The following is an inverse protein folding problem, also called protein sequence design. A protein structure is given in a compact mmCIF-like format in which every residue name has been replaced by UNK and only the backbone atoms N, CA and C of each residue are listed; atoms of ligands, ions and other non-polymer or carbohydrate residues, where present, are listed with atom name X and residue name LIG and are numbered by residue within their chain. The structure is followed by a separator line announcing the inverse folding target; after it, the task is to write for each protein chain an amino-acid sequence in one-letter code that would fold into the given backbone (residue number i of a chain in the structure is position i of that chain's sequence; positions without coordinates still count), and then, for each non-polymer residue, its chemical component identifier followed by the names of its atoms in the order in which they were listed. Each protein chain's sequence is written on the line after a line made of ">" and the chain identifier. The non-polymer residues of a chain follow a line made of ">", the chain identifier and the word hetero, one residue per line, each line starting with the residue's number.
data_IF_733695415246
#
_entry.id   IF_733695415246
#
_cell.length_a   1.000
_cell.length_b   1.000
_cell.length_c   1.000
_cell.angle_alpha   90.00
_cell.angle_beta   90.00
_cell.angle_gamma   90.00
#
_symmetry.space_group_name_H-M   'P 1'
#
loop_
_entity.id
_entity.type
_entity.pdbx_description
1 polymer ?
#
# COMPACT_ATOMS: atom_id res chain seq x y z
N UNK A 1 -9.92 -11.03 -40.11
CA UNK A 1 -10.76 -10.13 -39.27
C UNK A 1 -9.62 -9.64 -38.90
N UNK A 2 -9.30 -8.26 -38.50
CA UNK A 2 -7.49 -7.95 -38.01
C UNK A 2 -8.26 -8.17 -36.51
N UNK A 3 -6.94 -9.50 -35.67
CA UNK A 3 -7.01 -9.41 -34.04
C UNK A 3 -6.71 -7.97 -33.61
N UNK A 4 -7.65 -7.72 -32.78
CA UNK A 4 -6.92 -6.73 -31.64
C UNK A 4 -5.92 -7.11 -31.15
N UNK A 5 -5.09 -5.92 -30.89
CA UNK A 5 -3.67 -6.23 -29.72
C UNK A 5 -4.61 -6.01 -28.68
N UNK A 6 -3.72 -6.81 -27.17
CA UNK A 6 -4.32 -6.92 -26.07
C UNK A 6 -4.96 -5.23 -25.58
N UNK A 7 -3.55 -4.64 -25.17
CA UNK A 7 -3.67 -3.25 -25.62
C UNK A 7 -5.15 -2.64 -26.02
N UNK A 8 -5.58 -3.05 -26.87
CA UNK A 8 -6.41 -2.26 -27.89
C UNK A 8 -7.92 -2.53 -26.83
N UNK A 9 -8.35 -4.38 -26.88
CA UNK A 9 -9.16 -4.69 -26.32
C UNK A 9 -9.34 -4.47 -24.91
N UNK A 10 -8.32 -4.49 -23.85
CA UNK A 10 -8.35 -3.80 -22.19
C UNK A 10 -8.86 -2.11 -22.66
N UNK A 11 -8.00 -1.44 -23.48
CA UNK A 11 -8.68 0.13 -23.79
C UNK A 11 -10.24 0.60 -24.01
N UNK A 12 -10.46 -0.25 -25.01
CA UNK A 12 -12.12 -0.58 -25.20
C UNK A 12 -13.20 -0.43 -23.81
N UNK A 13 -12.80 -1.60 -23.05
CA UNK A 13 -13.47 -1.73 -21.98
C UNK A 13 -13.61 0.04 -21.35
N UNK A 14 -12.44 0.04 -21.17
CA UNK A 14 -12.57 1.22 -20.22
C UNK A 14 -13.07 2.62 -20.91
N UNK A 15 -12.71 2.35 -22.14
CA UNK A 15 -13.41 3.85 -22.93
C UNK A 15 -15.19 2.92 -23.04
N UNK A 16 -15.16 2.12 -23.52
CA UNK A 16 -17.02 1.46 -23.24
C UNK A 16 -17.71 1.97 -22.09
N UNK A 17 -16.72 1.95 -20.51
CA UNK A 17 -17.38 2.10 -19.58
C UNK A 17 -17.36 3.61 -18.76
N UNK A 18 -16.07 4.70 -20.22
CA UNK A 18 -16.79 5.94 -19.86
C UNK A 18 -15.52 6.77 -19.15
N UNK A 19 -14.38 5.71 -19.46
CA UNK A 19 -13.39 6.50 -18.78
C UNK A 19 -12.21 7.13 -19.67
N UNK A 20 -12.22 8.70 -19.89
CA UNK A 20 -11.43 9.34 -20.51
C UNK A 20 -9.74 8.60 -21.06
N UNK A 21 -9.44 8.76 -22.30
CA UNK A 21 -7.52 8.15 -22.11
C UNK A 21 -7.26 9.09 -21.90
N UNK A 22 -6.14 9.17 -21.30
CA UNK A 22 -5.37 9.93 -20.74
C UNK A 22 -3.43 9.66 -21.21
N UNK A 23 -2.82 10.55 -21.63
CA UNK A 23 -1.41 9.80 -21.85
C UNK A 23 -0.33 11.00 -21.39
N UNK A 24 -0.25 10.46 -20.22
CA UNK A 24 0.89 11.42 -19.62
C UNK A 24 2.36 11.15 -19.69
N UNK A 25 3.39 12.29 -19.92
CA UNK A 25 4.62 12.33 -20.64
C UNK A 25 5.14 11.46 -19.84
N UNK A 26 6.05 10.46 -20.39
CA UNK A 26 7.14 9.86 -20.16
C UNK A 26 8.24 10.13 -19.12
N UNK A 27 8.71 11.00 -19.57
CA UNK A 27 9.63 11.86 -18.38
C UNK A 27 9.27 12.54 -17.12
N UNK A 28 9.10 12.11 -16.04
CA UNK A 28 8.80 12.98 -15.29
C UNK A 28 9.65 13.54 -14.31
N UNK A 29 9.50 14.61 -13.39
CA UNK A 29 10.19 15.01 -11.92
C UNK A 29 10.69 13.72 -11.48
N UNK A 30 11.71 13.37 -11.01
CA UNK A 30 12.17 12.49 -10.10
C UNK A 30 11.58 13.16 -8.39
N UNK A 31 11.99 14.07 -7.84
CA UNK A 31 11.28 14.59 -6.78
C UNK A 31 9.76 13.94 -6.72
N UNK A 32 8.93 14.19 -7.12
CA UNK A 32 7.54 13.56 -7.07
C UNK A 32 7.52 12.12 -6.41
N UNK A 33 8.36 11.22 -7.19
CA UNK A 33 8.24 9.60 -6.75
C UNK A 33 9.32 9.99 -5.19
N UNK A 34 10.63 10.20 -5.16
CA UNK A 34 11.47 10.45 -3.99
C UNK A 34 10.14 10.62 -2.63
N UNK A 35 9.74 11.89 -2.74
CA UNK A 35 9.27 12.50 -2.06
C UNK A 35 7.93 11.85 -1.57
N UNK A 36 7.06 11.28 -2.03
CA UNK A 36 6.24 10.38 -1.48
C UNK A 36 6.55 8.88 -1.06
N UNK A 37 7.98 8.28 -1.72
CA UNK A 37 7.70 7.02 -1.51
C UNK A 37 9.37 6.79 -0.61
N UNK A 38 10.38 7.65 -0.57
CA UNK A 38 10.90 7.83 0.20
C UNK A 38 12.68 7.05 -0.67
N UNK A 39 13.80 7.32 -0.26
CA UNK A 39 15.09 6.69 -0.90
C UNK A 39 14.56 5.26 -1.03
N UNK A 40 13.91 4.01 -0.87
CA UNK A 40 13.90 3.17 -1.43
C UNK A 40 13.54 2.43 -2.28
N UNK A 41 12.66 3.64 -3.20
CA UNK A 41 12.07 3.69 -4.80
C UNK A 41 13.26 3.88 -5.54
N UNK A 42 14.25 4.82 -5.13
CA UNK A 42 15.86 5.03 -5.94
C UNK A 42 16.24 3.99 -6.88
N UNK A 43 16.43 3.35 -5.75
CA UNK A 43 16.79 1.54 -6.18
C UNK A 43 16.13 0.90 -7.66
N UNK A 44 14.84 1.77 -7.68
CA UNK A 44 13.42 0.80 -8.92
C UNK A 44 13.62 2.13 -9.89
N UNK A 45 13.88 3.25 -9.47
CA UNK A 45 13.62 4.53 -10.84
C UNK A 45 14.97 4.11 -11.66
N UNK A 46 14.24 4.52 -12.71
CA UNK A 46 15.18 4.94 -13.90
C UNK A 46 15.48 6.67 -14.54
N UNK A 47 16.36 6.66 -13.54
CA UNK A 47 17.09 8.13 -13.46
C UNK A 47 17.36 8.80 -14.71
N UNK A 48 17.08 9.67 -15.64
CA UNK A 48 17.93 10.75 -15.92
C UNK A 48 18.46 11.93 -15.56
N UNK A 49 19.38 13.00 -16.36
CA UNK A 49 19.18 14.70 -15.96
C UNK A 49 19.14 15.23 -17.48
N UNK A 50 18.62 16.60 -17.02
CA UNK A 50 18.60 17.26 -18.19
C UNK A 50 20.28 18.24 -18.37
N UNK A 51 19.99 19.44 -19.21
CA UNK A 51 21.43 19.98 -18.94
C UNK A 51 21.82 20.58 -17.98
N UNK A 52 20.60 20.71 -17.85
CA UNK A 52 20.44 22.16 -16.17
C UNK A 52 20.37 21.41 -14.96
N UNK A 53 21.24 20.17 -14.70
CA UNK A 53 21.28 19.55 -13.73
C UNK A 53 20.24 19.03 -12.93
N UNK A 54 19.24 18.97 -13.35
CA UNK A 54 17.55 18.54 -12.75
C UNK A 54 17.10 17.02 -12.98
N UNK A 55 17.12 16.13 -11.67
CA UNK A 55 16.92 14.92 -12.33
C UNK A 55 15.16 14.33 -12.66
N UNK A 56 15.17 13.85 -13.82
CA UNK A 56 14.00 12.96 -14.27
C UNK A 56 13.75 11.42 -13.77
N UNK A 57 12.72 11.00 -13.92
CA UNK A 57 12.62 9.42 -14.35
C UNK A 57 11.92 9.04 -15.46
N UNK A 58 11.95 8.30 -15.50
CA UNK A 58 11.43 7.71 -16.63
C UNK A 58 9.99 6.89 -15.61
N UNK A 59 8.69 7.04 -16.08
CA UNK A 59 7.77 6.72 -15.28
C UNK A 59 8.07 5.49 -14.98
N UNK A 60 7.42 5.43 -13.41
CA UNK A 60 7.48 4.18 -12.66
C UNK A 60 6.22 3.20 -13.38
N UNK A 61 5.40 4.13 -12.83
CA UNK A 61 3.96 3.54 -13.41
C UNK A 61 2.57 5.33 -13.64
N UNK A 62 1.51 4.81 -14.14
CA UNK A 62 0.77 5.74 -14.29
C UNK A 62 -0.03 6.62 -13.18
N UNK A 63 -0.31 5.96 -12.09
CA UNK A 63 -1.48 6.80 -10.97
C UNK A 63 -0.88 8.04 -10.48
N UNK A 64 0.26 8.32 -10.48
CA UNK A 64 1.13 10.06 -10.00
C UNK A 64 0.78 10.70 -11.22
N UNK A 65 1.58 10.13 -12.14
CA UNK A 65 1.24 11.09 -13.88
C UNK A 65 -0.51 11.87 -13.67
N UNK A 66 -1.25 10.71 -13.94
CA UNK A 66 -2.36 11.23 -14.16
C UNK A 66 -3.17 11.55 -13.07
N UNK A 67 -2.73 11.43 -11.51
CA UNK A 67 -3.18 12.67 -10.67
C UNK A 67 -2.85 13.96 -10.65
N UNK A 68 -1.33 14.07 -11.02
CA UNK A 68 -0.96 15.12 -11.36
C UNK A 68 -1.50 15.88 -12.32
N UNK A 69 -2.19 15.17 -13.65
CA UNK A 69 -2.77 16.05 -14.63
C UNK A 69 -3.86 16.29 -14.49
N UNK A 70 -4.74 15.53 -13.24
CA UNK A 70 -6.19 15.89 -12.48
C UNK A 70 -5.83 16.96 -11.96
N UNK A 71 -4.87 17.57 -11.17
CA UNK A 71 -4.70 18.64 -10.32
C UNK A 71 -4.41 19.69 -11.17
N UNK A 72 -4.05 19.67 -11.79
CA UNK A 72 -3.56 20.44 -12.97
C UNK A 72 -4.46 21.35 -13.71
N UNK A 73 -5.90 20.10 -14.08
CA UNK A 73 -6.89 20.41 -14.79
C UNK A 73 -7.65 21.42 -13.65
N UNK A 74 -7.35 22.19 -12.71
CA UNK A 74 -8.26 22.73 -12.05
C UNK A 74 -9.70 22.22 -12.01
N UNK A 75 -9.86 21.46 -12.36
CA UNK A 75 -11.21 20.45 -12.20
C UNK A 75 -11.42 19.82 -11.21
N UNK A 76 -11.84 19.97 -9.72
CA UNK A 76 -12.06 19.57 -8.93
C UNK A 76 -13.23 19.56 -8.41
N UNK A 77 -14.25 20.09 -8.71
CA UNK A 77 -15.25 19.68 -7.98
C UNK A 77 -16.51 18.46 -8.88
N UNK A 78 -15.94 17.95 -10.11
CA UNK A 78 -16.46 16.97 -10.46
C UNK A 78 -16.15 15.40 -10.70
N UNK A 79 -16.42 14.34 -10.57
CA UNK A 79 -16.42 13.43 -10.66
C UNK A 79 -15.46 12.77 -12.41
N UNK A 80 -14.95 12.22 -12.32
CA UNK A 80 -13.98 12.32 -13.62
C UNK A 80 -13.14 10.71 -13.59
N UNK A 81 -13.21 10.02 -14.73
CA UNK A 81 -12.28 8.63 -14.76
C UNK A 81 -11.80 8.61 -15.88
N UNK A 82 -10.47 8.53 -15.78
CA UNK A 82 -9.48 8.47 -16.99
C UNK A 82 -8.75 7.23 -16.67
N UNK A 83 -8.76 6.77 -17.94
CA UNK A 83 -7.76 5.41 -18.80
C UNK A 83 -6.68 5.78 -19.19
N UNK A 84 -5.88 4.68 -19.31
CA UNK A 84 -4.36 4.82 -19.65
C UNK A 84 -3.77 3.28 -19.70
N UNK A 85 -2.82 3.10 -20.93
CA UNK A 85 -2.13 1.81 -21.36
C UNK A 85 -0.94 2.26 -22.44
N UNK A 86 0.15 1.89 -21.56
CA UNK A 86 1.55 2.51 -21.97
C UNK A 86 2.37 2.03 -21.54
N UNK A 87 3.79 2.23 -22.17
CA UNK A 87 5.04 1.42 -20.96
C UNK A 87 5.18 2.60 -20.06
N UNK A 88 5.55 1.82 -19.00
CA UNK A 88 6.32 2.06 -17.40
C UNK A 88 7.74 1.23 -17.66
N UNK A 89 8.41 1.80 -16.73
CA UNK A 89 9.47 1.80 -16.45
C UNK A 89 10.53 1.91 -14.88
N UNK A 90 10.96 0.32 -14.92
CA UNK A 90 10.98 -0.13 -13.55
C UNK A 90 12.29 -0.91 -13.31
N UNK A 91 12.86 -1.16 -12.23
CA UNK A 91 14.29 -1.60 -12.55
C UNK A 91 13.60 -3.36 -11.63
N UNK A 92 13.53 -4.19 -12.69
CA UNK A 92 12.81 -5.48 -11.65
C UNK A 92 14.13 -6.65 -12.15
N UNK A 93 14.26 -7.06 -11.61
CA UNK A 93 15.88 -8.53 -11.36
C UNK A 93 15.32 -9.08 -11.96
N UNK A 94 15.80 -9.65 -13.01
CA UNK A 94 15.30 -11.18 -14.16
C UNK A 94 14.38 -10.69 -14.97
N UNK A 95 13.55 -9.49 -14.94
CA UNK A 95 13.04 -9.33 -15.80
C UNK A 95 13.01 -7.97 -16.51
N UNK A 96 12.15 -7.26 -17.69
CA UNK A 96 12.75 -5.94 -18.59
C UNK A 96 12.25 -5.10 -17.68
N UNK A 97 12.93 -4.18 -18.09
CA UNK A 97 13.23 -3.00 -16.80
C UNK A 97 11.61 -1.94 -17.84
N UNK A 98 11.70 -2.01 -18.79
CA UNK A 98 10.15 -1.78 -19.67
C UNK A 98 8.96 -2.41 -20.06
N UNK A 99 7.67 -2.43 -19.23
CA UNK A 99 6.71 -3.25 -19.73
C UNK A 99 5.31 -2.35 -19.74
N UNK A 100 4.55 -2.66 -20.37
CA UNK A 100 3.07 -2.22 -20.90
C UNK A 100 2.74 -2.36 -19.53
N UNK A 101 1.76 -1.36 -19.00
CA UNK A 101 0.71 -1.37 -17.98
C UNK A 101 -0.12 -0.09 -18.08
N UNK A 102 -2.02 -1.49 -18.39
CA UNK A 102 -3.01 -0.41 -18.30
C UNK A 102 -3.73 -0.14 -16.75
N UNK A 103 -4.74 0.39 -16.82
CA UNK A 103 -5.29 1.36 -15.52
C UNK A 103 -6.57 1.93 -16.14
N UNK A 104 -7.19 1.98 -15.05
CA UNK A 104 -8.12 3.32 -14.72
C UNK A 104 -8.09 3.98 -13.09
N UNK A 105 -8.04 5.34 -13.71
CA UNK A 105 -8.13 6.35 -12.10
C UNK A 105 -9.19 7.01 -11.78
N UNK A 106 -10.09 6.62 -10.63
CA UNK A 106 -11.18 7.74 -10.79
C UNK A 106 -11.18 8.90 -9.59
N UNK A 107 -11.49 9.65 -9.80
CA UNK A 107 -11.53 10.95 -9.41
C UNK A 107 -12.87 12.01 -8.52
N UNK A 108 -12.64 12.31 -7.56
CA UNK A 108 -13.68 13.47 -7.19
C UNK A 108 -15.01 12.52 -6.95
N UNK A 109 -15.13 11.29 -6.59
CA UNK A 109 -16.28 10.18 -6.60
C UNK A 109 -16.95 10.25 -5.12
N UNK A 110 -17.60 10.26 -4.16
CA UNK A 110 -17.89 10.14 -2.76
C UNK A 110 -18.81 9.06 -2.43
N UNK A 111 -19.12 8.22 -3.21
CA UNK A 111 -19.75 6.72 -2.83
C UNK A 111 -18.72 5.83 -2.62
N UNK A 112 -17.90 5.91 -1.82
CA UNK A 112 -16.44 4.89 -2.05
C UNK A 112 -16.55 3.75 -2.51
N UNK A 113 -17.62 2.98 -1.33
CA UNK A 113 -17.88 1.48 -1.75
C UNK A 113 -18.31 1.39 -3.15
N UNK A 114 -18.78 1.87 -3.76
CA UNK A 114 -19.48 1.67 -5.53
C UNK A 114 -18.77 2.29 -6.15
N UNK A 115 -17.66 2.70 -5.93
CA UNK A 115 -16.84 3.77 -6.90
C UNK A 115 -15.57 2.22 -6.92
N UNK A 116 -15.39 1.46 -5.58
CA UNK A 116 -14.00 0.49 -5.42
C UNK A 116 -14.62 -1.05 -6.10
N UNK A 117 -16.19 -1.28 -6.00
CA UNK A 117 -16.66 -2.14 -6.94
C UNK A 117 -16.59 -2.06 -8.27
N UNK A 118 -16.89 -0.71 -8.96
CA UNK A 118 -16.57 -0.58 -10.51
C UNK A 118 -15.65 -0.73 -10.78
N UNK A 119 -13.89 -0.49 -10.07
CA UNK A 119 -12.70 -0.22 -10.51
C UNK A 119 -12.81 -1.90 -10.31
N UNK A 120 -13.01 -2.81 -9.45
CA UNK A 120 -12.62 -4.03 -9.11
C UNK A 120 -13.40 -4.88 -10.61
N UNK A 121 -14.76 -4.55 -11.05
CA UNK A 121 -15.64 -5.02 -11.93
C UNK A 121 -14.72 -4.25 -13.21
N UNK A 122 -14.54 -3.24 -13.53
CA UNK A 122 -13.52 -3.11 -14.63
C UNK A 122 -12.19 -3.98 -14.65
N UNK A 123 -11.28 -3.89 -14.25
CA UNK A 123 -10.18 -4.75 -13.89
C UNK A 123 -10.76 -5.85 -14.41
N UNK A 124 -11.27 -6.54 -13.57
CA UNK A 124 -12.29 -7.92 -14.15
C UNK A 124 -12.66 -8.39 -15.70
N UNK A 125 -13.33 -7.34 -16.04
CA UNK A 125 -13.76 -7.21 -17.27
C UNK A 125 -12.49 -6.84 -18.25
N UNK A 126 -11.68 -6.36 -17.78
CA UNK A 126 -10.68 -5.77 -18.68
C UNK A 126 -9.56 -7.46 -18.89
N UNK A 127 -9.18 -7.80 -17.71
CA UNK A 127 -8.55 -9.31 -17.82
C UNK A 127 -9.06 -10.37 -18.57
N UNK A 128 -10.49 -9.96 -18.53
CA UNK A 128 -11.46 -11.29 -19.89
C UNK A 128 -11.59 -10.79 -20.90
N UNK A 129 -11.38 -9.46 -21.55
CA UNK A 129 -10.87 -8.92 -22.45
C UNK A 129 -9.53 -9.35 -23.12
N UNK A 130 -8.58 -9.21 -22.25
CA UNK A 130 -7.23 -9.85 -22.55
C UNK A 130 -7.19 -11.32 -22.82
N UNK A 131 -8.07 -11.39 -22.80
CA UNK A 131 -8.10 -13.14 -22.97
C UNK A 131 -7.56 -14.15 -22.12
N UNK A 132 -7.70 -13.57 -20.61
CA UNK A 132 -7.36 -14.43 -19.37
C UNK A 132 -8.58 -14.52 -18.39
N UNK A 133 -8.65 -16.30 -18.32
CA UNK A 133 -10.07 -16.50 -17.75
C UNK A 133 -9.85 -17.28 -17.11
N UNK A 134 -8.40 -17.60 -16.52
CA UNK A 134 -8.26 -18.01 -15.08
C UNK A 134 -7.39 -17.34 -14.45
N UNK A 135 -8.12 -16.45 -13.30
CA UNK A 135 -7.34 -15.80 -12.47
C UNK A 135 -8.27 -15.84 -11.04
N UNK A 136 -7.67 -15.37 -9.98
CA UNK A 136 -8.12 -15.50 -8.68
C UNK A 136 -8.28 -14.19 -8.55
N UNK A 137 -9.11 -13.78 -7.61
CA UNK A 137 -10.06 -12.44 -7.20
C UNK A 137 -9.50 -12.54 -6.10
N UNK A 138 -8.06 -11.57 -5.26
CA UNK A 138 -8.00 -11.56 -3.75
C UNK A 138 -8.41 -10.14 -3.47
N UNK A 139 -9.39 -9.83 -2.06
CA UNK A 139 -9.31 -8.43 -1.56
C UNK A 139 -8.50 -8.77 -0.36
N UNK A 140 -8.18 -7.21 0.01
CA UNK A 140 -7.93 -6.91 1.67
C UNK A 140 -9.01 -5.94 1.66
N UNK A 141 -8.54 -5.52 3.07
CA UNK A 141 -9.24 -3.96 3.40
C UNK A 141 -8.90 -3.40 4.35
N UNK A 142 -7.74 -2.61 3.92
CA UNK A 142 -7.22 -1.94 5.31
C UNK A 142 -7.82 -0.79 6.05
N UNK A 143 -9.06 -0.72 6.02
CA UNK A 143 -9.85 -0.08 6.85
C UNK A 143 -10.61 -0.86 7.91
N UNK A 144 -11.32 -1.92 7.72
CA UNK A 144 -11.26 -3.03 8.10
C UNK A 144 -10.10 -3.23 9.43
N UNK A 145 -8.88 -3.51 8.91
CA UNK A 145 -7.19 -3.45 9.95
C UNK A 145 -7.52 -2.19 10.55
N UNK A 146 -7.40 -1.16 10.13
CA UNK A 146 -6.82 0.09 10.51
C UNK A 146 -8.19 0.49 11.65
N UNK A 147 -9.50 -0.10 11.59
CA UNK A 147 -10.60 0.06 12.69
C UNK A 147 -10.61 -1.00 13.72
N UNK A 148 -9.81 -2.05 13.53
CA UNK A 148 -9.69 -3.14 14.52
C UNK A 148 -8.52 -2.27 15.32
N UNK A 149 -7.25 -1.67 14.85
CA UNK A 149 -6.19 -1.17 15.35
C UNK A 149 -6.51 0.09 16.21
N UNK A 150 -7.88 0.98 16.28
CA UNK A 150 -8.61 1.91 16.78
C UNK A 150 -9.31 1.32 18.11
N UNK A 151 -10.01 0.54 17.24
CA UNK A 151 -10.99 -0.04 18.34
C UNK A 151 -10.03 -1.16 19.46
N UNK A 152 -9.03 -1.52 19.46
CA UNK A 152 -7.66 -2.15 20.35
C UNK A 152 -7.14 -0.82 20.94
N UNK A 153 -7.16 0.31 20.85
CA UNK A 153 -6.55 1.61 22.01
C UNK A 153 -5.02 1.12 21.86
N UNK A 154 -4.42 0.58 21.02
CA UNK A 154 -2.79 0.43 21.43
C UNK A 154 -2.38 1.34 21.05
N UNK A 155 -0.82 1.76 21.38
CA UNK A 155 0.29 2.60 21.42
C UNK A 155 0.50 2.87 20.32
N UNK A 156 0.71 4.03 20.02
CA UNK A 156 0.71 4.54 18.24
C UNK A 156 2.22 4.13 17.49
N UNK A 157 2.99 3.38 18.52
CA UNK A 157 3.78 2.82 17.86
C UNK A 157 3.32 1.84 17.49
N UNK A 158 2.59 0.60 18.03
CA UNK A 158 2.20 -0.49 17.45
C UNK A 158 1.36 -0.32 16.75
N UNK A 159 0.29 0.55 16.77
CA UNK A 159 -0.59 0.65 15.05
C UNK A 159 0.21 1.05 14.21
N UNK A 160 1.71 2.18 14.13
CA UNK A 160 1.93 2.15 12.64
C UNK A 160 2.70 0.94 12.78
N UNK A 161 3.53 0.24 13.55
CA UNK A 161 4.11 -1.12 13.65
C UNK A 161 3.74 -1.98 12.44
N UNK A 162 2.00 -2.20 12.73
CA UNK A 162 1.08 -3.21 12.64
C UNK A 162 0.58 -3.07 10.98
N UNK A 163 0.08 -1.41 10.87
CA UNK A 163 -0.32 -1.20 9.90
C UNK A 163 0.70 -1.47 8.30
N UNK A 164 2.34 -1.03 8.71
CA UNK A 164 3.33 -1.41 7.91
C UNK A 164 3.39 -2.87 7.91
N UNK A 165 3.59 -3.71 8.59
CA UNK A 165 3.20 -5.02 8.37
C UNK A 165 2.39 -5.13 7.37
N UNK A 166 0.95 -5.17 7.32
CA UNK A 166 0.09 -5.40 7.03
C UNK A 166 0.59 -4.39 5.65
N UNK A 167 0.50 -3.30 5.31
CA UNK A 167 0.83 -2.99 3.71
C UNK A 167 1.72 -3.34 3.41
N UNK A 168 2.66 -4.01 3.47
CA UNK A 168 3.68 -4.64 3.18
C UNK A 168 3.38 -6.56 2.48
N UNK A 169 2.14 -7.11 3.01
CA UNK A 169 1.28 -8.07 2.73
C UNK A 169 2.09 -9.15 3.55
N UNK A 170 3.13 -9.16 4.93
CA UNK A 170 3.30 -9.26 5.29
C UNK A 170 2.74 -9.98 6.90
N UNK A 171 1.55 -9.63 6.98
CA UNK A 171 1.15 -10.11 8.69
C UNK A 171 0.23 -11.10 8.50
N UNK A 172 1.01 -12.11 8.33
CA UNK A 172 1.07 -13.45 8.51
C UNK A 172 1.05 -13.88 10.53
N UNK A 173 0.62 -14.99 10.66
CA UNK A 173 1.16 -15.39 12.56
C UNK A 173 2.54 -15.63 12.78
N UNK A 174 3.55 -15.50 11.49
CA UNK A 174 4.77 -15.75 12.31
C UNK A 174 5.20 -14.88 12.37
N UNK A 175 4.69 -13.50 11.54
CA UNK A 175 5.33 -12.16 11.64
C UNK A 175 4.92 -11.32 12.62
N UNK A 176 3.89 -11.90 12.82
CA UNK A 176 2.55 -11.15 14.23
C UNK A 176 3.77 -11.41 15.33
N UNK A 177 3.90 -12.87 15.65
CA UNK A 177 4.97 -13.37 16.75
C UNK A 177 6.12 -13.01 16.49
N UNK A 178 6.92 -12.54 15.39
CA UNK A 178 8.11 -11.80 15.83
C UNK A 178 8.17 -10.19 15.70
N UNK A 179 7.32 -9.70 15.75
CA UNK A 179 6.76 -8.28 15.81
C UNK A 179 6.94 -8.31 17.61
N UNK A 180 5.87 -9.56 18.25
CA UNK A 180 5.89 -8.92 19.10
C UNK A 180 6.47 -9.93 20.29
N UNK A 181 7.67 -10.66 20.03
CA UNK A 181 8.62 -11.43 20.49
C UNK A 181 9.29 -10.34 21.17
N UNK A 182 9.57 -10.34 22.30
CA UNK A 182 10.85 -9.33 22.87
C UNK A 182 12.09 -10.15 23.36
N UNK A 183 12.64 -10.13 22.80
CA UNK A 183 13.90 -10.57 22.56
C UNK A 183 14.74 -9.24 22.34
N UNK A 184 15.03 -8.97 24.21
CA UNK A 184 15.90 -8.06 24.57
C UNK A 184 17.05 -8.47 24.14
N UNK A 185 17.83 -7.98 23.16
CA UNK A 185 18.92 -7.82 22.83
C UNK A 185 19.86 -6.57 23.94
N UNK A 186 20.89 -7.05 24.21
CA UNK A 186 22.11 -6.36 25.22
C UNK A 186 21.83 -5.43 24.99
N UNK A 187 21.54 -4.21 25.99
CA UNK A 187 21.84 -2.37 25.91
C UNK A 187 23.12 -2.09 25.52
N UNK A 188 23.49 -2.54 24.23
CA UNK A 188 25.02 -1.80 23.38
C UNK A 188 24.62 0.03 23.53
N UNK A 189 23.61 0.07 23.56
CA UNK A 189 23.43 1.50 22.82
C UNK A 189 21.88 2.48 23.87
N UNK A 190 21.88 2.11 25.06
CA UNK A 190 20.81 2.51 25.85
C UNK A 190 20.88 4.15 26.12
N UNK A 191 22.01 4.83 25.88
CA UNK A 191 22.04 6.00 26.41
C UNK A 191 21.84 7.16 24.51
N UNK A 192 21.93 6.67 23.72
CA UNK A 192 21.58 6.62 22.58
C UNK A 192 20.11 6.92 22.22
N UNK A 193 19.27 5.48 22.88
CA UNK A 193 17.86 5.30 22.68
C UNK A 193 17.06 6.23 23.45
N UNK A 194 17.88 6.46 24.52
CA UNK A 194 17.02 7.45 26.31
C UNK A 194 17.07 8.49 25.38
N UNK A 195 18.50 9.19 24.55
CA UNK A 195 18.53 10.77 24.02
C UNK A 195 17.35 10.78 22.67
N UNK A 196 17.06 9.25 21.74
CA UNK A 196 16.04 9.77 21.09
C UNK A 196 15.01 9.54 21.45
N UNK A 197 13.96 9.04 23.03
CA UNK A 197 13.31 9.10 23.51
C UNK A 197 12.13 10.39 23.39
N UNK A 198 10.94 10.50 22.79
CA UNK A 198 10.06 11.72 22.44
C UNK A 198 10.65 12.72 21.97
N UNK A 199 11.05 12.83 20.90
CA UNK A 199 12.07 13.26 19.44
C UNK A 199 11.44 12.84 18.62
N UNK A 200 11.28 14.34 17.91
CA UNK A 200 10.38 14.17 16.47
C UNK A 200 11.12 13.63 15.29
N UNK A 201 10.69 12.65 14.87
CA UNK A 201 11.11 11.40 14.11
C UNK A 201 12.33 11.82 13.15
N UNK A 202 11.71 12.96 12.33
CA UNK A 202 12.96 13.46 11.43
C UNK A 202 13.97 14.00 12.27
N UNK A 203 13.87 14.62 13.37
CA UNK A 203 15.08 15.61 14.14
C UNK A 203 15.95 14.43 14.35
N UNK A 204 15.58 13.78 14.82
CA UNK A 204 16.09 12.07 15.25
C UNK A 204 16.67 11.47 14.59
N UNK A 205 16.14 11.39 13.31
CA UNK A 205 16.81 10.93 12.02
C UNK A 205 17.86 11.77 12.14
N UNK A 206 18.00 13.04 11.68
CA UNK A 206 19.04 14.06 11.51
C UNK A 206 20.43 13.46 12.31
N UNK A 207 19.75 13.46 13.65
CA UNK A 207 21.10 13.55 14.33
C UNK A 207 22.00 12.28 14.55
N UNK A 208 20.98 11.04 14.41
CA UNK A 208 21.80 10.05 13.97
C UNK A 208 22.77 9.35 13.10
N UNK A 209 21.96 10.01 11.69
CA UNK A 209 22.70 10.45 10.76
C UNK A 209 23.90 11.33 10.67
N UNK A 210 23.92 12.32 11.30
CA UNK A 210 25.05 13.52 11.80
C UNK A 210 26.05 12.95 12.83
N UNK A 211 25.49 11.87 13.91
CA UNK A 211 26.67 11.32 14.80
C UNK A 211 27.45 9.87 13.85
N UNK A 212 26.51 9.21 13.34
CA UNK A 212 26.97 8.27 12.23
C UNK A 212 28.68 8.81 11.13
N UNK A 213 27.89 10.16 10.59
CA UNK A 213 29.19 11.31 9.76
C UNK A 213 30.22 11.67 10.65
N UNK A 214 30.19 12.24 11.81
CA UNK A 214 31.48 12.94 12.54
C UNK A 214 31.80 11.20 13.18
N UNK A 215 31.22 9.97 13.31
CA UNK A 215 32.34 9.19 13.90
C UNK A 215 32.89 8.41 12.41
N UNK A 216 33.12 9.55 10.88
CA UNK A 216 33.23 8.51 10.02
C UNK A 216 32.74 7.28 9.33
N UNK A 217 31.59 7.04 9.77
CA UNK A 217 30.47 5.60 9.41
C UNK A 217 29.40 6.31 8.17
N UNK A 218 30.00 6.22 6.92
CA UNK A 218 29.25 6.21 5.80
C UNK A 218 28.30 4.73 5.16
N UNK A 219 29.09 3.91 5.57
CA UNK A 219 28.15 2.54 5.32
C UNK A 219 28.71 1.36 6.33
N UNK A 220 28.13 0.44 6.38
CA UNK A 220 28.49 -0.71 7.71
C UNK A 220 27.87 -1.92 6.87
N UNK A 221 28.03 -2.50 6.71
CA UNK A 221 27.12 -4.12 6.21
C UNK A 221 27.19 -3.64 4.58
N UNK A 222 27.36 -3.04 3.87
CA UNK A 222 26.45 -2.69 2.78
C UNK A 222 25.17 -1.45 3.30
N UNK A 223 24.90 -0.69 4.16
CA UNK A 223 23.82 -0.13 4.48
C UNK A 223 24.22 1.39 4.68
N UNK A 224 23.23 2.15 4.17
CA UNK A 224 23.59 3.72 4.36
C UNK A 224 23.22 4.30 6.02
N UNK A 225 24.03 5.65 6.22
CA UNK A 225 23.82 5.96 7.39
C UNK A 225 22.29 6.39 7.68
N UNK A 226 21.20 6.53 6.57
CA UNK A 226 19.98 6.47 6.99
C UNK A 226 19.26 5.45 7.08
N UNK A 227 19.92 4.00 6.85
CA UNK A 227 19.07 2.80 6.73
C UNK A 227 19.51 2.16 8.75
N UNK A 228 20.85 2.51 9.21
CA UNK A 228 21.25 2.45 10.28
C UNK A 228 20.58 3.22 11.07
N UNK A 229 20.16 4.25 10.95
CA UNK A 229 19.30 5.24 11.48
C UNK A 229 17.69 5.18 11.99
N UNK A 230 17.16 4.39 11.15
CA UNK A 230 16.15 4.11 10.82
C UNK A 230 16.00 2.68 11.76
N UNK A 231 17.02 1.63 11.83
CA UNK A 231 17.08 0.65 12.63
C UNK A 231 17.24 1.36 14.29
N UNK A 232 17.94 2.28 14.08
CA UNK A 232 18.27 2.76 15.81
C UNK A 232 16.64 3.46 16.63
N UNK A 233 15.94 4.01 15.39
CA UNK A 233 14.83 4.88 15.71
C UNK A 233 13.84 3.62 15.99
N UNK A 234 13.89 2.84 15.09
CA UNK A 234 12.73 1.26 15.04
C UNK A 234 13.42 0.78 16.77
N UNK A 235 14.45 0.55 17.17
CA UNK A 235 14.76 -0.03 18.09
C UNK A 235 14.44 1.22 19.97
N UNK A 236 14.64 2.22 19.47
CA UNK A 236 14.15 3.63 20.57
C UNK A 236 12.69 3.24 20.65
N UNK A 237 11.81 3.29 19.35
CA UNK A 237 10.57 3.17 19.67
C UNK A 237 9.70 1.70 20.25
N UNK A 238 10.71 0.47 20.06
CA UNK A 238 10.10 -0.43 20.72
C UNK A 238 10.50 -0.75 22.01
N UNK A 239 11.08 -0.15 22.77
CA UNK A 239 11.84 -0.35 24.31
C UNK A 239 10.43 0.84 25.05
N UNK A 240 10.17 1.73 24.05
CA UNK A 240 8.93 3.14 24.28
C UNK A 240 7.78 2.16 24.75
N UNK A 241 7.39 1.39 23.61
CA UNK A 241 6.13 0.57 23.39
C UNK A 241 5.69 -0.25 24.36
N UNK A 242 6.93 -0.95 24.97
CA UNK A 242 6.60 -2.17 26.14
C UNK A 242 6.17 -3.24 25.05
N UNK A 243 5.93 -4.32 25.66
CA UNK A 243 5.11 -5.36 25.05
C UNK A 243 3.55 -5.37 24.40
N UNK A 244 3.57 -5.87 23.64
CA UNK A 244 2.07 -5.93 22.99
C UNK A 244 0.88 -6.49 23.93
N UNK A 245 -0.12 -6.05 24.50
CA UNK A 245 -0.52 -7.03 25.61
C UNK A 245 -0.89 -8.37 24.86
N UNK A 246 -1.29 -9.36 25.66
CA UNK A 246 -1.54 -10.83 25.53
C UNK A 246 -3.24 -10.83 24.51
N UNK A 247 -4.10 -10.42 25.10
CA UNK A 247 -5.31 -10.06 24.68
C UNK A 247 -5.16 -9.76 23.22
N UNK A 248 -4.76 -8.64 22.69
CA UNK A 248 -4.42 -7.76 21.96
C UNK A 248 -3.72 -8.31 20.67
N UNK A 249 -2.69 -9.57 20.98
CA UNK A 249 -1.79 -10.39 20.15
C UNK A 249 -2.75 -11.66 20.17
N UNK A 250 -3.98 -11.94 20.64
CA UNK A 250 -4.11 -13.10 20.74
C UNK A 250 -5.37 -12.72 19.59
N UNK A 251 -5.81 -11.74 19.69
CA UNK A 251 -6.97 -11.05 19.27
C UNK A 251 -6.59 -10.66 17.42
N UNK A 252 -5.63 -10.15 17.49
CA UNK A 252 -4.46 -10.14 16.37
C UNK A 252 -4.71 -11.69 15.45
N UNK A 253 -3.64 -12.60 16.27
CA UNK A 253 -4.24 -13.82 15.37
C UNK A 253 -5.41 -14.56 14.77
N UNK A 254 -6.51 -14.28 15.50
CA UNK A 254 -7.73 -14.39 15.50
C UNK A 254 -8.09 -13.59 13.95
N UNK A 255 -8.48 -12.69 13.91
CA UNK A 255 -8.44 -11.61 12.80
C UNK A 255 -7.55 -12.24 11.76
N UNK A 256 -6.12 -12.28 11.61
CA UNK A 256 -5.42 -12.91 10.70
C UNK A 256 -5.58 -14.01 9.77
N UNK A 257 -6.11 -14.82 10.74
CA UNK A 257 -7.03 -16.06 10.34
C UNK A 257 -8.12 -16.18 9.61
N UNK A 258 -8.73 -15.05 9.38
CA UNK A 258 -9.95 -14.71 8.42
C UNK A 258 -9.98 -14.77 6.96
N UNK A 259 -10.04 -15.74 6.26
CA UNK A 259 -10.00 -15.95 5.03
C UNK A 259 -11.32 -16.58 4.40
N UNK A 260 -12.11 -16.07 3.33
CA UNK A 260 -13.44 -16.86 2.68
C UNK A 260 -13.52 -15.96 1.56
N UNK A 261 -15.01 -16.41 1.08
CA UNK A 261 -15.64 -15.63 0.30
C UNK A 261 -16.14 -13.94 1.18
N UNK A 262 -16.60 -13.03 0.98
CA UNK A 262 -16.59 -11.66 1.86
C UNK A 262 -18.06 -11.94 2.85
N UNK A 263 -18.93 -12.39 2.41
CA UNK A 263 -19.70 -12.98 3.18
C UNK A 263 -19.89 -13.92 4.31
N UNK A 264 -18.97 -15.05 4.08
CA UNK A 264 -18.56 -15.63 5.32
C UNK A 264 -17.28 -14.73 6.32
N UNK A 265 -16.39 -14.00 5.58
CA UNK A 265 -15.71 -13.07 6.06
C UNK A 265 -15.77 -12.10 7.15
N UNK A 266 -17.23 -11.47 6.38
CA UNK A 266 -17.91 -10.60 7.68
C UNK A 266 -18.46 -11.56 8.75
N UNK A 267 -18.89 -12.22 8.62
CA UNK A 267 -20.02 -13.12 9.93
C UNK A 267 -18.84 -13.36 10.63
N UNK A 268 -17.60 -13.95 10.55
CA UNK A 268 -16.49 -14.36 10.85
C UNK A 268 -15.58 -12.96 11.97
N UNK A 269 -15.93 -12.27 10.85
CA UNK A 269 -15.34 -10.83 11.51
C UNK A 269 -16.34 -9.71 12.90
N UNK A 270 -17.57 -10.24 12.66
CA UNK A 270 -18.84 -10.09 13.42
C UNK A 270 -18.77 -10.77 14.54
N UNK A 271 -18.25 -12.18 14.49
CA UNK A 271 -17.96 -12.78 15.48
C UNK A 271 -16.91 -12.42 16.43
N UNK A 272 -15.77 -12.08 15.69
CA UNK A 272 -14.58 -11.77 16.38
C UNK A 272 -14.74 -10.44 17.30
N UNK A 273 -15.54 -9.51 16.74
CA UNK A 273 -15.71 -8.62 16.99
C UNK A 273 -16.82 -8.50 18.66
N UNK A 274 -17.89 -9.48 18.46
CA UNK A 274 -18.59 -9.42 19.88
C UNK A 274 -18.15 -10.47 20.13
N UNK A 275 -17.47 -11.46 20.43
CA UNK A 275 -16.41 -11.80 21.48
C UNK A 275 -15.72 -10.90 22.33
N UNK A 276 -14.85 -9.94 21.55
CA UNK A 276 -13.76 -9.37 21.63
C UNK A 276 -14.45 -8.00 22.75
N UNK A 277 -15.96 -7.88 22.32
CA UNK A 277 -16.53 -6.67 22.97
C UNK A 277 -16.11 -5.23 21.91
N UNK A 278 -15.63 -5.47 20.57
CA UNK A 278 -15.35 -4.19 19.88
C UNK A 278 -16.28 -4.01 19.35
N UNK A 279 -16.24 -2.35 18.88
CA UNK A 279 -17.68 -2.19 17.67
C UNK A 279 -16.77 -1.37 16.43
N UNK A 280 -16.65 -2.46 15.29
CA UNK A 280 -16.40 -2.12 14.17
C UNK A 280 -17.06 -1.69 12.86
N UNK A 281 -18.32 -1.84 13.98
CA UNK A 281 -19.85 -1.38 12.65
C UNK A 281 -20.01 -0.54 11.56
N UNK A 282 -19.51 0.04 11.58
CA UNK A 282 -18.98 1.16 10.80
C UNK A 282 -18.44 0.64 9.47
N UNK A 283 -16.93 0.22 9.70
CA UNK A 283 -16.02 -0.64 9.05
C UNK A 283 -16.85 -1.66 8.78
N UNK A 284 -17.40 -2.64 8.90
CA UNK A 284 -18.01 -3.99 8.70
C UNK A 284 -19.44 -3.65 7.87
N UNK A 285 -19.88 -2.56 7.91
CA UNK A 285 -21.33 -1.81 7.31
C UNK A 285 -20.61 -1.43 5.80
N UNK A 286 -19.30 -1.11 5.72
CA UNK A 286 -18.74 -0.79 4.67
C UNK A 286 -18.43 -1.62 3.96
N UNK A 287 -17.93 -2.40 4.32
CA UNK A 287 -17.68 -3.66 3.60
C UNK A 287 -18.37 -4.55 3.33
N UNK A 288 -19.63 -4.82 4.11
CA UNK A 288 -20.83 -5.64 3.08
C UNK A 288 -21.52 -4.63 2.06
N UNK A 289 -21.56 -3.24 2.57
CA UNK A 289 -22.16 -2.66 1.22
C UNK A 289 -21.35 -2.50 -0.15
N UNK A 290 -20.01 -2.72 0.54
CA UNK A 290 -19.56 -2.96 -0.86
C UNK A 290 -19.34 -4.23 -1.54
N UNK A 291 -19.63 -5.23 -0.63
CA UNK A 291 -19.44 -7.18 -0.99
C UNK A 291 -20.90 -6.64 -1.62
N UNK A 292 -22.16 -6.24 -1.77
CA UNK A 292 -22.90 -6.11 -2.28
C UNK A 292 -23.23 -5.16 -3.46
N UNK A 293 -21.58 -4.30 -4.20
CA UNK A 293 -22.03 -3.50 -5.36
C UNK A 293 -21.05 -4.27 -6.22
N UNK A 294 -20.42 -5.45 -5.71
CA UNK A 294 -19.49 -6.10 -6.22
C UNK A 294 -20.52 -7.36 -7.09
N UNK A 295 -21.52 -8.15 -5.87
CA UNK A 295 -22.27 -8.71 -6.80
C UNK A 295 -23.47 -7.69 -7.81
N UNK A 296 -23.43 -6.73 -7.66
CA UNK A 296 -24.21 -5.53 -8.40
C UNK A 296 -24.16 -5.50 -9.88
N UNK A 297 -22.24 -5.36 -9.90
CA UNK A 297 -21.53 -5.05 -10.86
C UNK A 297 -21.30 -6.32 -11.97
N UNK A 298 -22.23 -7.45 -11.25
CA UNK A 298 -22.24 -8.81 -11.59
C UNK A 298 -20.62 -9.38 -11.39
N UNK A 299 -20.02 -8.97 -10.68
CA UNK A 299 -18.77 -10.12 -10.19
C UNK A 299 -19.51 -11.32 -9.42
N UNK A 300 -18.78 -12.64 -9.46
CA UNK A 300 -18.85 -13.63 -8.67
C UNK A 300 -18.46 -13.84 -7.66
N UNK A 301 -19.38 -13.07 -6.57
CA UNK A 301 -18.71 -12.55 -4.97
C UNK A 301 -18.29 -13.95 -4.38
N UNK A 302 -18.79 -15.37 -4.68
CA UNK A 302 -18.22 -16.25 -4.00
C UNK A 302 -17.25 -17.20 -4.18
N UNK A 303 -16.24 -16.34 -5.47
CA UNK A 303 -15.05 -16.59 -6.22
C UNK A 303 -14.09 -15.97 -5.88
N UNK A 304 -14.75 -14.57 -5.00
CA UNK A 304 -13.63 -13.46 -4.36
C UNK A 304 -12.91 -14.23 -3.03
N UNK A 305 -11.82 -14.26 -2.88
CA UNK A 305 -11.15 -14.89 -1.98
C UNK A 305 -11.03 -13.08 -1.08
N UNK A 306 -11.30 -13.38 -0.03
CA UNK A 306 -11.05 -12.12 0.58
C UNK A 306 -10.08 -12.53 1.97
N UNK A 307 -9.15 -12.09 2.75
CA UNK A 307 -7.85 -12.95 3.29
C UNK A 307 -7.74 -11.13 4.40
N UNK A 308 -8.28 -11.50 5.18
CA UNK A 308 -7.95 -9.96 6.79
C UNK A 308 -6.70 -10.20 6.89
N UNK A 309 -5.34 -10.58 6.17
CA UNK A 309 -4.13 -10.45 6.20
C UNK A 309 -3.23 -10.00 5.01
N UNK A 310 -4.25 -10.33 4.07
CA UNK A 310 -3.75 -9.86 2.61
C UNK A 310 -4.11 -8.47 2.90
N UNK A 311 -2.53 -7.14 2.42
CA UNK A 311 -1.98 -6.26 2.25
C UNK A 311 -1.20 -6.52 0.40
N UNK A 312 -1.25 -5.45 -0.09
CA UNK A 312 0.21 -5.18 -1.25
C UNK A 312 0.70 -4.25 -0.77
N UNK A 313 2.13 -4.71 -1.12
CA UNK A 313 3.29 -4.13 -1.07
C UNK A 313 3.25 -3.23 -1.83
N UNK A 314 3.18 -1.87 -1.88
CA UNK A 314 2.72 -0.48 -2.60
C UNK A 314 4.39 0.21 -2.59
N UNK A 315 5.75 -0.21 -2.29
CA UNK A 315 6.75 0.29 -1.96
C UNK A 315 6.86 1.66 -3.23
N UNK A 316 6.56 1.71 -4.27
CA UNK A 316 6.09 2.77 -5.36
C UNK A 316 4.74 3.72 -5.32
N UNK A 317 4.54 3.94 -4.51
CA UNK A 317 3.26 5.12 -4.28
C UNK A 317 3.54 5.38 -2.83
#
# INVERSE_FOLDING_TARGET
>A
MSSFSVAEQVSRVFDAAGYRRIEPEILQPADIFLDLSGEEIRHRLLLTSDSEGREWALRPEFTIPVARTYLASGVNSTPVGFSYCGPVFRVRPGEADEFQQAGIESFGRTDAEAADAEILSRAHEALLAAGEEQFEIRLGDLGLFTALLDALGLQPVWQRRLRRAFAKGALDAATLDALTDHEIEPRAHAGLLTALQGQDPRAARGFVEDLLKIAGISTVGGRSAGEIAERFLNQASREEAGALPDDARALLHRYVAIEGDPDSASQRLRVLCDDAGLNLNAALDAFDTRAGFYAACGLPVHDILFSARFGRNLDYY
#
